data_IF_391489400883
#
_entry.id   IF_391489400883
#
_cell.length_a   1.000
_cell.length_b   1.000
_cell.length_c   1.000
_cell.angle_alpha   90.00
_cell.angle_beta   90.00
_cell.angle_gamma   90.00
#
_symmetry.space_group_name_H-M   'P 1'
#
loop_
_entity.id
_entity.type
_entity.pdbx_description
1 polymer ?
#
# COMPACT_ATOMS: atom_id res chain seq x y z
N UNK A 1 -23.56 -2.43 1.73
CA UNK A 1 -21.78 -3.25 1.79
C UNK A 1 -20.90 -2.06 2.87
N UNK A 2 -21.28 -1.24 3.25
CA UNK A 2 -20.59 -0.14 3.92
C UNK A 2 -20.92 0.05 5.48
N UNK A 3 -21.96 -1.16 5.55
CA UNK A 3 -22.21 -0.97 7.39
C UNK A 3 -21.24 -2.21 7.98
N UNK A 4 -21.09 -3.51 6.92
CA UNK A 4 -20.44 -4.21 7.50
C UNK A 4 -18.51 -4.34 7.83
N UNK A 5 -18.11 -2.92 7.27
CA UNK A 5 -16.39 -3.17 7.86
C UNK A 5 -16.80 -2.25 9.08
N UNK A 6 -17.59 -1.33 8.86
CA UNK A 6 -17.57 -0.73 10.23
C UNK A 6 -17.63 -1.40 11.66
N UNK A 7 -18.13 -2.36 11.77
CA UNK A 7 -17.85 -3.69 12.85
C UNK A 7 -16.99 -4.63 13.36
N UNK A 8 -15.77 -4.78 12.18
CA UNK A 8 -14.63 -5.28 12.49
C UNK A 8 -13.65 -4.40 13.30
N UNK A 9 -14.12 -2.76 12.83
CA UNK A 9 -12.14 -1.47 12.96
C UNK A 9 -12.76 -1.83 14.82
N UNK A 10 -11.09 -1.87 15.22
CA UNK A 10 -10.83 -2.00 16.37
C UNK A 10 -11.09 -0.54 17.64
N UNK A 11 -11.28 0.40 18.36
CA UNK A 11 -11.68 0.99 18.88
C UNK A 11 -10.67 2.21 18.51
N UNK A 12 -8.94 1.66 18.05
CA UNK A 12 -8.23 2.14 18.27
C UNK A 12 -8.00 2.70 16.83
N UNK A 13 -8.83 2.11 15.59
CA UNK A 13 -8.82 2.64 14.12
C UNK A 13 -10.35 3.95 14.27
N UNK A 14 -11.10 3.06 15.21
CA UNK A 14 -11.97 4.32 15.00
C UNK A 14 -11.93 5.84 15.90
N UNK A 15 -11.01 5.58 16.59
CA UNK A 15 -10.04 7.04 17.44
C UNK A 15 -9.40 7.87 16.51
N UNK A 16 -8.66 6.55 15.92
CA UNK A 16 -7.83 7.16 14.71
C UNK A 16 -8.50 8.26 13.21
N UNK A 17 -9.61 7.49 12.90
CA UNK A 17 -10.48 8.54 12.04
C UNK A 17 -11.16 9.59 12.93
N UNK A 18 -11.38 9.93 14.31
CA UNK A 18 -12.02 10.97 14.82
C UNK A 18 -11.09 12.06 14.96
N UNK A 19 -9.73 11.48 15.51
CA UNK A 19 -8.33 12.69 15.43
C UNK A 19 -8.21 12.95 14.07
N UNK A 20 -8.45 11.96 13.06
CA UNK A 20 -7.82 12.81 11.65
C UNK A 20 -9.11 13.56 11.08
N UNK A 21 -10.68 13.60 11.45
CA UNK A 21 -11.56 14.17 11.09
C UNK A 21 -11.50 15.92 12.40
N UNK A 22 -10.58 15.75 13.48
CA UNK A 22 -10.60 16.85 14.28
C UNK A 22 -9.33 17.37 13.28
N UNK A 23 -8.51 16.89 13.09
CA UNK A 23 -7.32 17.67 12.79
C UNK A 23 -7.55 18.26 11.31
N UNK A 24 -8.66 17.62 10.48
CA UNK A 24 -9.34 18.23 8.77
C UNK A 24 -9.79 19.63 9.55
N UNK A 25 -11.05 18.91 10.48
CA UNK A 25 -11.86 20.60 10.65
C UNK A 25 -10.98 21.91 11.78
N UNK A 26 -9.55 21.66 11.98
CA UNK A 26 -8.60 22.72 12.71
C UNK A 26 -8.34 23.94 11.85
N UNK A 27 -8.60 25.10 12.21
CA UNK A 27 -7.79 26.57 11.33
C UNK A 27 -5.99 26.12 11.66
N UNK A 28 -5.50 25.32 10.82
CA UNK A 28 -4.04 25.30 10.84
C UNK A 28 -3.26 26.58 10.44
N UNK A 29 -3.94 27.67 10.02
CA UNK A 29 -3.20 28.61 10.00
C UNK A 29 -2.91 29.37 11.34
N UNK A 30 -3.84 29.57 11.94
CA UNK A 30 -4.13 29.80 13.33
C UNK A 30 -3.27 28.82 14.23
N UNK A 31 -3.10 27.89 14.66
CA UNK A 31 -2.51 27.01 15.72
C UNK A 31 -2.67 25.56 14.57
N UNK A 32 -1.93 24.88 14.73
CA UNK A 32 -1.00 23.29 14.08
C UNK A 32 -1.09 22.72 15.36
N UNK A 33 -1.25 22.87 16.81
CA UNK A 33 -1.27 22.40 18.12
C UNK A 33 -2.36 21.86 18.50
N UNK A 34 -2.63 20.36 18.85
CA UNK A 34 -3.68 19.66 19.21
C UNK A 34 -3.89 19.49 20.71
N UNK A 35 -4.62 19.84 21.17
CA UNK A 35 -5.31 19.81 22.25
C UNK A 35 -4.50 18.03 23.10
N UNK A 36 -4.34 18.48 24.43
CA UNK A 36 -3.32 17.18 25.30
C UNK A 36 -4.11 16.31 25.33
N UNK A 37 -3.59 14.97 25.94
CA UNK A 37 -3.98 13.71 25.40
C UNK A 37 -5.42 13.36 26.43
N UNK A 38 -5.30 14.14 27.46
CA UNK A 38 -6.68 14.13 28.16
C UNK A 38 -8.14 14.51 27.59
N UNK A 39 -7.78 16.07 27.01
CA UNK A 39 -9.14 16.49 26.56
C UNK A 39 -9.02 15.46 25.16
N UNK A 40 -8.39 15.47 24.79
CA UNK A 40 -8.38 14.71 22.91
C UNK A 40 -9.36 13.38 23.73
N UNK A 41 -9.03 12.86 24.80
CA UNK A 41 -9.82 11.32 24.94
C UNK A 41 -10.96 11.98 25.75
N UNK A 42 -11.49 13.06 26.03
CA UNK A 42 -12.84 13.65 26.43
C UNK A 42 -13.89 14.36 25.20
N UNK A 43 -13.18 14.87 24.23
CA UNK A 43 -13.39 14.77 22.70
C UNK A 43 -14.09 13.66 21.85
N UNK A 44 -12.93 13.17 22.06
CA UNK A 44 -13.21 11.38 20.96
C UNK A 44 -14.27 10.63 22.16
N UNK A 45 -14.35 10.49 23.24
CA UNK A 45 -14.79 9.24 23.99
C UNK A 45 -13.69 8.22 23.99
N UNK A 46 -12.61 8.34 24.44
CA UNK A 46 -12.25 7.42 24.62
C UNK A 46 -10.73 7.25 25.42
N UNK A 47 -10.66 6.05 26.27
CA UNK A 47 -9.53 6.06 27.22
C UNK A 47 -8.11 7.02 26.59
N UNK A 48 -7.35 7.86 27.65
CA UNK A 48 -5.87 8.22 27.55
C UNK A 48 -5.16 7.53 27.07
N UNK A 49 -4.68 6.13 27.13
CA UNK A 49 -4.08 5.05 26.86
C UNK A 49 -4.61 4.84 25.37
N UNK A 50 -5.49 5.08 24.70
CA UNK A 50 -6.27 4.81 23.62
C UNK A 50 -5.60 5.90 22.56
N UNK A 51 -5.57 7.11 23.29
CA UNK A 51 -5.08 8.47 22.49
C UNK A 51 -3.69 8.58 22.28
N UNK A 52 -2.76 7.94 23.27
CA UNK A 52 -1.41 8.01 23.01
C UNK A 52 -1.25 6.88 22.00
N UNK A 53 -1.75 5.76 21.98
CA UNK A 53 -1.65 4.93 21.11
C UNK A 53 -1.64 5.32 19.76
N UNK A 54 -2.98 5.74 19.72
CA UNK A 54 -3.19 6.56 18.10
C UNK A 54 -2.44 7.72 17.77
N UNK A 55 -1.91 8.29 18.55
CA UNK A 55 -1.01 9.68 18.61
C UNK A 55 0.33 9.17 17.99
N UNK A 56 0.97 8.27 19.10
CA UNK A 56 2.20 7.30 18.11
C UNK A 56 2.51 6.69 16.96
N UNK A 57 0.75 6.43 16.60
CA UNK A 57 0.88 5.82 15.03
C UNK A 57 0.91 7.03 14.37
N UNK A 58 0.09 8.01 14.70
CA UNK A 58 0.26 9.35 13.54
C UNK A 58 1.46 9.96 13.62
N UNK A 59 2.27 9.80 14.70
CA UNK A 59 3.96 10.44 14.60
C UNK A 59 4.52 9.73 13.54
N UNK A 60 4.20 8.31 13.87
CA UNK A 60 4.80 7.22 13.37
C UNK A 60 5.05 7.56 11.51
N UNK A 61 3.43 7.68 11.28
CA UNK A 61 2.98 7.95 9.98
C UNK A 61 3.30 9.87 9.77
N UNK A 62 3.89 10.22 10.32
CA UNK A 62 4.36 11.70 9.91
C UNK A 62 3.61 12.93 10.16
N UNK A 63 2.42 12.42 10.30
CA UNK A 63 0.98 13.08 10.20
C UNK A 63 1.03 14.16 11.49
N UNK A 64 1.68 13.58 12.66
CA UNK A 64 1.57 14.61 13.87
C UNK A 64 3.09 14.68 14.36
N UNK A 65 3.78 15.47 15.01
CA UNK A 65 4.96 15.19 16.02
C UNK A 65 4.78 16.03 17.28
N UNK A 66 5.70 15.17 17.81
CA UNK A 66 5.81 15.95 19.51
C UNK A 66 6.85 16.70 19.56
N UNK A 67 6.82 17.51 20.33
CA UNK A 67 7.79 18.51 20.95
C UNK A 67 7.86 18.26 22.79
N UNK A 68 8.68 17.94 22.98
CA UNK A 68 9.05 17.89 24.96
C UNK A 68 8.58 19.34 25.29
N UNK A 69 7.88 19.10 26.08
CA UNK A 69 7.35 20.30 27.08
C UNK A 69 6.32 20.89 26.70
N UNK A 70 6.04 20.99 25.00
CA UNK A 70 5.57 21.54 24.12
C UNK A 70 4.09 21.00 24.11
N UNK A 71 3.92 19.63 23.93
CA UNK A 71 3.29 19.26 23.04
C UNK A 71 2.92 18.35 21.72
N UNK A 72 1.92 18.02 20.86
CA UNK A 72 1.57 17.42 19.95
C UNK A 72 1.47 18.22 18.84
N UNK A 73 1.83 18.42 17.63
CA UNK A 73 1.50 19.32 16.72
C UNK A 73 0.90 18.49 15.28
N UNK A 74 0.10 18.88 14.71
CA UNK A 74 0.02 18.70 13.05
C UNK A 74 1.05 18.85 12.25
N UNK A 75 1.43 18.29 11.57
CA UNK A 75 2.60 18.08 10.42
C UNK A 75 1.57 18.63 9.18
N UNK A 76 1.74 20.13 8.79
CA UNK A 76 0.88 20.43 7.97
C UNK A 76 1.03 20.02 6.09
N UNK A 77 2.77 19.72 6.53
CA UNK A 77 3.60 19.59 4.80
C UNK A 77 2.58 18.11 4.66
N UNK A 78 2.14 17.24 6.01
CA UNK A 78 2.32 15.57 5.87
C UNK A 78 0.50 15.81 5.41
N UNK A 79 -0.41 16.63 5.49
CA UNK A 79 -1.52 16.81 4.71
C UNK A 79 -1.67 17.35 3.44
N UNK A 80 -0.71 17.22 2.33
CA UNK A 80 -0.54 17.70 1.59
C UNK A 80 -0.10 16.86 0.60
N UNK A 81 0.15 15.60 1.08
CA UNK A 81 0.69 14.87 0.55
C UNK A 81 -0.08 13.74 -0.46
N UNK A 82 -0.17 13.85 -1.41
CA UNK A 82 -1.26 12.95 -2.29
C UNK A 82 -1.70 11.25 -1.84
N UNK A 83 -0.08 10.86 -2.48
CA UNK A 83 0.57 9.57 -2.37
C UNK A 83 1.65 9.39 -1.41
N UNK A 84 1.25 8.78 -0.06
CA UNK A 84 1.88 8.35 0.82
C UNK A 84 2.85 6.48 0.49
N UNK A 85 3.73 6.70 0.96
CA UNK A 85 4.87 5.30 0.69
C UNK A 85 4.12 4.13 1.36
N UNK A 86 3.88 4.45 2.98
CA UNK A 86 3.16 3.78 3.81
C UNK A 86 2.54 5.05 4.92
N UNK A 87 1.13 4.33 5.08
CA UNK A 87 0.59 3.24 4.47
C UNK A 87 0.54 2.79 2.96
N UNK A 88 0.34 1.48 2.71
CA UNK A 88 0.27 1.10 1.47
C UNK A 88 -1.59 1.36 0.99
N UNK A 89 -1.19 1.99 -0.31
CA UNK A 89 -2.53 2.84 -0.90
C UNK A 89 -3.08 1.63 -2.33
N UNK A 90 -4.14 1.40 -2.75
CA UNK A 90 -4.33 0.57 -3.50
C UNK A 90 -4.05 1.74 -4.95
N UNK A 91 -3.55 1.20 -5.91
CA UNK A 91 -3.14 2.06 -7.41
C UNK A 91 -4.46 2.84 -7.62
N UNK A 92 -5.51 2.56 -7.76
CA UNK A 92 -6.75 3.17 -8.03
C UNK A 92 -7.06 4.16 -7.31
N UNK A 93 -6.74 4.19 -6.31
CA UNK A 93 -6.79 5.30 -5.16
C UNK A 93 -5.42 6.52 -5.36
N UNK A 94 -4.10 6.16 -5.39
CA UNK A 94 -3.09 6.79 -5.82
C UNK A 94 -3.47 7.61 -6.96
N UNK A 95 -3.79 6.84 -7.87
CA UNK A 95 -4.11 7.43 -9.60
C UNK A 95 -5.30 8.79 -9.47
N UNK A 96 -6.12 8.29 -8.31
CA UNK A 96 -7.12 9.36 -8.03
C UNK A 96 -6.70 10.40 -7.44
N UNK A 97 -5.97 10.60 -6.54
CA UNK A 97 -5.36 11.34 -5.70
C UNK A 97 -4.09 12.55 -6.27
N UNK A 98 -3.81 11.51 -7.36
CA UNK A 98 -2.84 11.71 -8.53
C UNK A 98 -3.57 13.10 -9.53
N UNK A 99 -4.85 13.11 -9.53
CA UNK A 99 -5.73 13.90 -10.32
C UNK A 99 -6.26 13.39 -11.74
N UNK A 100 -5.82 11.91 -11.71
CA UNK A 100 -6.75 11.20 -12.54
C UNK A 100 -7.52 10.22 -12.67
N UNK A 101 -8.89 9.83 -13.94
CA UNK A 101 -9.42 8.73 -13.45
C UNK A 101 -8.57 7.50 -13.93
N UNK A 102 -8.73 6.38 -12.78
CA UNK A 102 -8.35 5.27 -12.80
C UNK A 102 -8.94 4.20 -13.83
N UNK A 103 -7.93 3.38 -14.46
CA UNK A 103 -8.91 1.89 -15.14
C UNK A 103 -7.70 1.00 -14.48
N UNK A 104 -8.73 -0.27 -14.66
CA UNK A 104 -7.56 -1.39 -14.44
C UNK A 104 -7.62 -2.37 -15.83
N UNK A 105 -6.93 -3.07 -16.29
CA UNK A 105 -7.02 -4.46 -17.07
C UNK A 105 -6.09 -5.03 -16.67
N UNK A 106 -7.00 -6.44 -16.44
CA UNK A 106 -6.59 -7.95 -16.47
C UNK A 106 -5.40 -8.45 -17.50
N UNK A 107 -4.24 -8.70 -17.71
CA UNK A 107 -3.54 -8.91 -18.95
C UNK A 107 -3.62 -10.48 -19.35
N UNK A 108 -3.23 -10.98 -18.18
CA UNK A 108 -2.73 -12.49 -18.14
C UNK A 108 -2.95 -13.19 -16.91
N UNK A 109 -3.42 -14.67 -16.70
CA UNK A 109 -3.27 -15.29 -15.83
C UNK A 109 -2.98 -16.81 -16.08
N UNK A 110 -1.68 -17.31 -15.11
CA UNK A 110 -1.53 -18.29 -16.03
C UNK A 110 -0.68 -19.16 -15.11
N UNK A 111 -0.28 -20.24 -15.11
CA UNK A 111 0.76 -21.24 -14.26
C UNK A 111 1.82 -21.19 -15.39
N UNK A 112 3.15 -20.99 -14.51
CA UNK A 112 4.42 -20.77 -15.50
C UNK A 112 5.63 -21.75 -15.35
N UNK A 113 6.35 -22.00 -15.61
CA UNK A 113 7.34 -22.95 -15.20
C UNK A 113 7.99 -22.10 -13.82
N UNK A 114 8.56 -22.93 -12.84
CA UNK A 114 8.81 -22.75 -11.80
C UNK A 114 10.32 -21.35 -11.38
N UNK A 115 10.16 -20.52 -11.17
CA UNK A 115 11.67 -19.95 -10.86
C UNK A 115 11.78 -19.91 -9.76
N UNK A 116 13.11 -20.28 -9.41
CA UNK A 116 13.74 -20.84 -8.12
C UNK A 116 13.75 -19.65 -7.38
N UNK A 117 14.01 -18.57 -7.78
CA UNK A 117 14.45 -17.22 -6.74
C UNK A 117 13.12 -16.81 -6.17
N UNK A 118 11.80 -17.39 -7.18
CA UNK A 118 10.56 -16.40 -6.55
C UNK A 118 9.96 -17.43 -5.77
N UNK A 119 10.57 -19.06 -6.19
CA UNK A 119 9.74 -19.84 -5.39
C UNK A 119 10.53 -20.13 -3.95
N UNK A 120 12.00 -19.86 -4.00
CA UNK A 120 12.29 -19.67 -2.79
C UNK A 120 11.88 -18.35 -1.69
N UNK A 121 12.00 -17.30 -2.48
CA UNK A 121 10.80 -16.43 -1.69
C UNK A 121 9.03 -15.91 -1.01
N UNK A 122 8.69 -17.24 -1.83
CA UNK A 122 7.52 -17.67 -1.50
C UNK A 122 7.12 -19.00 -0.63
N UNK A 123 8.51 -19.65 -0.30
CA UNK A 123 8.62 -20.79 0.23
C UNK A 123 7.88 -21.23 -0.16
N UNK A 124 7.52 -22.04 -1.49
CA UNK A 124 6.95 -22.92 -1.96
C UNK A 124 7.29 -24.10 -2.02
N UNK A 125 6.93 -25.12 -1.35
CA UNK A 125 6.97 -26.54 -1.80
C UNK A 125 7.52 -26.77 -2.93
N UNK A 126 8.11 -28.13 -2.89
CA UNK A 126 8.80 -28.52 -4.31
C UNK A 126 7.60 -29.23 -5.66
N UNK A 127 6.21 -29.23 -4.82
CA UNK A 127 5.75 -29.76 -5.92
C UNK A 127 3.98 -28.97 -6.43
N UNK A 128 4.29 -27.49 -5.48
CA UNK A 128 3.79 -26.47 -5.62
C UNK A 128 4.05 -25.64 -7.16
N UNK A 129 2.60 -25.58 -7.69
CA UNK A 129 3.07 -24.91 -9.41
C UNK A 129 2.99 -22.95 -8.81
N UNK A 130 3.61 -22.38 -9.84
CA UNK A 130 3.55 -21.04 -10.43
C UNK A 130 2.73 -20.51 -10.13
N UNK A 131 1.86 -19.81 -10.04
CA UNK A 131 1.14 -19.31 -11.00
C UNK A 131 1.60 -17.68 -11.04
N UNK A 132 1.42 -16.11 -12.05
CA UNK A 132 1.43 -15.34 -12.69
C UNK A 132 0.38 -14.64 -12.99
N UNK A 133 -0.13 -13.41 -12.28
CA UNK A 133 -1.24 -12.59 -12.82
C UNK A 133 -0.83 -11.23 -12.93
N UNK A 134 -1.19 -11.12 -14.70
CA UNK A 134 -0.62 -9.45 -14.79
C UNK A 134 -1.42 -8.53 -15.02
N UNK A 135 -1.52 -7.39 -14.57
CA UNK A 135 -2.43 -6.25 -14.94
C UNK A 135 -1.57 -5.09 -15.01
N UNK A 136 -2.75 -4.00 -15.72
CA UNK A 136 -2.12 -2.76 -16.34
C UNK A 136 -2.96 -1.78 -15.31
N UNK A 137 -2.45 -0.37 -14.69
CA UNK A 137 -3.44 0.53 -14.17
C UNK A 137 -3.45 1.76 -14.72
N UNK A 138 -4.35 2.43 -15.26
CA UNK A 138 -4.05 2.87 -16.46
C UNK A 138 -4.51 4.33 -15.83
N UNK A 139 -4.52 5.68 -15.86
CA UNK A 139 -4.73 6.74 -15.44
C UNK A 139 -5.03 8.17 -16.83
N UNK A 140 -6.04 8.47 -16.71
CA UNK A 140 -7.24 8.84 -18.15
C UNK A 140 -6.20 8.18 -19.48
N UNK A 141 -6.55 6.67 -19.40
CA UNK A 141 -6.07 5.82 -20.73
C UNK A 141 -4.95 5.39 -21.17
N UNK A 142 -3.68 6.65 -19.95
CA UNK A 142 -1.95 6.03 -20.11
C UNK A 142 -2.21 5.01 -19.14
N UNK A 143 -0.88 4.11 -19.55
CA UNK A 143 0.18 3.64 -18.73
C UNK A 143 0.41 4.53 -17.59
N UNK A 144 0.13 4.02 -16.34
CA UNK A 144 0.65 4.07 -15.41
C UNK A 144 1.70 3.42 -14.20
N UNK A 145 0.97 1.81 -14.44
CA UNK A 145 1.48 1.25 -13.31
C UNK A 145 1.18 -0.09 -14.43
N UNK A 146 2.14 -1.40 -14.27
CA UNK A 146 2.46 -2.62 -14.58
C UNK A 146 2.68 -3.79 -13.30
N UNK A 147 2.00 -4.40 -13.09
CA UNK A 147 2.15 -5.44 -12.16
C UNK A 147 2.03 -6.77 -12.68
N UNK A 148 3.06 -7.23 -11.97
CA UNK A 148 2.94 -9.20 -12.11
C UNK A 148 2.99 -9.70 -10.40
N UNK A 149 1.71 -10.24 -10.11
CA UNK A 149 1.94 -10.49 -8.96
C UNK A 149 1.80 -12.66 -9.18
N UNK A 150 2.96 -13.04 -8.33
CA UNK A 150 3.07 -14.32 -8.79
C UNK A 150 2.95 -15.07 -6.95
N UNK A 151 2.52 -15.87 -7.27
CA UNK A 151 2.36 -16.79 -5.97
C UNK A 151 1.93 -18.30 -6.01
N UNK A 152 2.04 -19.18 -4.85
CA UNK A 152 1.87 -20.65 -5.50
C UNK A 152 0.34 -21.01 -5.56
N UNK A 153 0.43 -21.95 -6.18
CA UNK A 153 -0.98 -22.84 -6.64
C UNK A 153 -2.07 -23.03 -5.65
N UNK A 154 -1.09 -23.26 -4.48
CA UNK A 154 -1.80 -24.15 -3.45
C UNK A 154 -2.35 -22.90 -2.42
N UNK A 155 -1.89 -21.52 -2.37
CA UNK A 155 -2.38 -20.94 -2.04
C UNK A 155 -4.33 -19.84 -2.31
N UNK A 156 -4.74 -20.03 -3.95
CA UNK A 156 -5.72 -19.99 -4.33
C UNK A 156 -6.28 -21.02 -3.62
N UNK A 157 -5.66 -22.87 -3.17
CA UNK A 157 -6.44 -24.08 -3.07
C UNK A 157 -6.66 -24.89 -4.12
N UNK A 158 -5.91 -24.99 -5.18
CA UNK A 158 -5.78 -25.44 -6.24
C UNK A 158 -5.96 -25.40 -7.54
N UNK A 159 -6.33 -26.57 -8.38
CA UNK A 159 -6.59 -26.32 -9.67
C UNK A 159 -8.40 -25.33 -10.20
N UNK A 160 -9.45 -26.24 -9.00
CA UNK A 160 -10.60 -25.77 -9.56
C UNK A 160 -10.72 -24.38 -9.18
N UNK A 161 -10.15 -23.78 -7.56
CA UNK A 161 -9.97 -22.16 -7.26
C UNK A 161 -9.24 -21.75 -8.81
N UNK A 162 -8.20 -21.51 -8.89
CA UNK A 162 -7.71 -21.17 -10.36
C UNK A 162 -8.25 -21.12 -11.51
N UNK A 163 -9.07 -22.08 -11.80
CA UNK A 163 -9.98 -22.16 -12.77
C UNK A 163 -11.09 -21.05 -12.77
N UNK A 164 -11.78 -20.52 -11.68
CA UNK A 164 -12.46 -19.40 -11.03
C UNK A 164 -11.46 -18.04 -10.48
N UNK A 165 -10.55 -18.25 -10.21
CA UNK A 165 -9.36 -17.26 -10.17
C UNK A 165 -9.34 -16.56 -11.81
N UNK A 166 -9.88 -17.34 -12.86
CA UNK A 166 -9.25 -16.36 -14.38
C UNK A 166 -10.13 -15.64 -14.78
N UNK A 167 -11.33 -15.80 -13.85
CA UNK A 167 -12.89 -14.80 -14.50
C UNK A 167 -12.81 -14.29 -13.23
N UNK A 168 -12.09 -14.02 -12.58
CA UNK A 168 -12.08 -12.85 -10.96
C UNK A 168 -11.63 -11.50 -11.57
N UNK A 169 -11.82 -10.62 -11.86
CA UNK A 169 -11.77 -9.28 -11.86
C UNK A 169 -10.82 -8.41 -11.32
N UNK A 170 -11.02 -8.59 -9.53
CA UNK A 170 -10.31 -7.62 -8.64
C UNK A 170 -9.14 -8.26 -8.08
N UNK A 171 -8.69 -7.98 -7.18
CA UNK A 171 -7.30 -8.31 -6.40
C UNK A 171 -7.38 -9.41 -6.48
N UNK A 172 -5.97 -10.54 -6.82
CA UNK A 172 -5.73 -11.72 -6.03
C UNK A 172 -5.66 -11.92 -4.33
N UNK A 173 -5.56 -10.54 -4.00
CA UNK A 173 -5.36 -10.20 -2.27
C UNK A 173 -6.69 -10.87 -2.02
N UNK A 174 -7.91 -10.16 -2.61
CA UNK A 174 -9.33 -10.54 -2.16
C UNK A 174 -9.34 -11.47 -2.35
N UNK A 175 -9.02 -12.06 -3.44
CA UNK A 175 -9.93 -13.53 -3.50
C UNK A 175 -8.68 -14.36 -2.88
N UNK A 176 -7.41 -14.12 -2.25
CA UNK A 176 -7.14 -15.37 -1.59
C UNK A 176 -8.18 -14.85 -0.34
N UNK A 177 -8.35 -14.02 0.28
CA UNK A 177 -9.04 -13.57 1.54
C UNK A 177 -9.98 -14.42 1.76
N UNK A 178 -11.03 -14.28 0.34
CA UNK A 178 -12.13 -14.68 -0.07
C UNK A 178 -12.38 -16.14 0.07
N UNK A 179 -10.90 -17.45 0.00
CA UNK A 179 -11.13 -18.39 -0.10
C UNK A 179 -10.14 -19.16 0.49
N UNK A 180 -9.16 -18.52 1.55
CA UNK A 180 -8.87 -18.93 2.33
C UNK A 180 -8.96 -18.78 3.91
N UNK A 181 -9.43 -17.57 4.31
CA UNK A 181 -9.26 -16.37 4.96
C UNK A 181 -8.21 -15.75 5.40
N UNK A 182 -7.11 -16.44 4.08
CA UNK A 182 -5.64 -15.76 4.74
C UNK A 182 -5.64 -14.25 4.18
N UNK A 183 -5.16 -13.22 5.18
CA UNK A 183 -5.35 -11.53 4.88
C UNK A 183 -3.75 -11.71 5.05
N UNK A 184 -3.53 -10.68 3.97
CA UNK A 184 -2.19 -9.60 3.84
C UNK A 184 -2.17 -9.04 5.25
N UNK A 185 -1.17 -8.75 6.05
CA UNK A 185 -0.91 -7.99 7.19
C UNK A 185 0.00 -7.11 7.03
N UNK A 186 1.36 -7.29 6.00
CA UNK A 186 2.54 -6.55 5.94
C UNK A 186 2.95 -7.14 4.80
N UNK A 187 3.69 -6.17 4.36
CA UNK A 187 4.98 -6.44 2.97
C UNK A 187 6.42 -5.86 3.22
N UNK A 188 7.35 -6.72 2.75
CA UNK A 188 8.46 -6.21 2.57
C UNK A 188 8.98 -6.03 1.32
N UNK A 189 9.03 -4.63 0.89
CA UNK A 189 9.11 -4.39 -0.96
C UNK A 189 11.26 -3.84 -0.35
N UNK A 190 11.57 -3.88 -1.27
CA UNK A 190 12.98 -3.59 -2.14
C UNK A 190 12.43 -2.38 -3.19
N UNK A 191 13.00 -1.47 -3.62
CA UNK A 191 12.99 -0.57 -3.98
C UNK A 191 14.07 -0.16 -5.33
N UNK A 192 13.61 -0.19 -6.27
CA UNK A 192 14.73 -0.34 -7.81
C UNK A 192 13.75 0.72 -8.39
N UNK A 193 15.20 0.88 -9.73
CA UNK A 193 14.17 1.83 -10.91
C UNK A 193 14.98 0.81 -11.73
N UNK A 194 14.03 0.89 -12.81
CA UNK A 194 14.56 0.26 -14.72
C UNK A 194 13.55 1.18 -16.01
N UNK A 195 14.77 0.42 -16.91
CA UNK A 195 14.13 1.76 -17.75
C UNK A 195 12.60 1.04 -18.11
N UNK A 196 12.08 1.82 -19.03
CA UNK A 196 11.06 1.28 -20.09
C UNK A 196 11.29 -0.39 -20.44
N UNK A 197 12.06 -0.62 -21.33
CA UNK A 197 13.03 -1.10 -22.31
C UNK A 197 12.91 -2.43 -21.52
N UNK A 198 13.20 -2.57 -19.87
CA UNK A 198 13.55 -3.59 -19.29
C UNK A 198 12.28 -3.94 -18.51
N UNK A 199 11.06 -3.49 -18.77
CA UNK A 199 9.77 -4.04 -18.11
C UNK A 199 9.49 -4.79 -19.20
N UNK A 200 9.20 -6.68 -18.73
CA UNK A 200 8.83 -7.63 -19.20
C UNK A 200 7.47 -7.88 -20.00
N UNK A 201 7.43 -7.94 -21.31
CA UNK A 201 6.53 -8.22 -21.96
C UNK A 201 5.56 -6.60 -22.39
N UNK A 202 6.08 -5.59 -21.92
CA UNK A 202 5.49 -4.12 -21.74
C UNK A 202 5.26 -3.58 -22.71
N UNK A 203 6.12 -4.27 -24.41
CA UNK A 203 5.10 -4.28 -25.49
C UNK A 203 3.94 -4.78 -26.03
N UNK A 204 3.68 -5.41 -25.36
CA UNK A 204 2.18 -6.05 -25.75
C UNK A 204 1.27 -5.41 -25.37
N UNK A 205 1.44 -4.28 -24.65
CA UNK A 205 0.29 -3.77 -23.69
C UNK A 205 0.58 -2.10 -24.37
N UNK A 206 1.45 -1.64 -24.25
CA UNK A 206 1.65 -0.53 -25.23
C UNK A 206 2.51 0.17 -25.84
N UNK A 207 2.45 1.21 -26.72
CA UNK A 207 3.15 1.40 -27.46
C UNK A 207 4.41 1.78 -27.08
N UNK A 208 5.82 1.30 -27.43
CA UNK A 208 7.02 1.78 -26.72
C UNK A 208 7.29 2.95 -26.97
N UNK A 209 6.82 3.26 -28.32
CA UNK A 209 7.49 4.65 -29.24
C UNK A 209 7.17 5.73 -28.72
N UNK A 210 5.12 5.51 -28.23
CA UNK A 210 4.61 6.72 -27.60
C UNK A 210 4.95 7.03 -25.86
N UNK A 211 5.50 5.67 -25.79
CA UNK A 211 5.80 5.68 -24.18
C UNK A 211 7.54 6.19 -23.68
N UNK A 212 8.03 6.04 -24.92
CA UNK A 212 9.33 6.46 -24.99
C UNK A 212 10.75 5.85 -23.89
N UNK A 213 11.73 5.77 -23.58
CA UNK A 213 12.59 5.35 -22.91
C UNK A 213 12.75 6.59 -21.76
N UNK A 214 12.29 5.43 -20.56
CA UNK A 214 12.42 6.26 -19.42
C UNK A 214 12.26 5.55 -18.55
N UNK A 215 12.54 5.79 -17.07
CA UNK A 215 12.31 5.90 -15.81
C UNK A 215 11.53 5.03 -15.30
N UNK A 216 11.48 4.01 -14.65
CA UNK A 216 10.09 3.32 -13.74
C UNK A 216 10.53 3.11 -12.72
N UNK A 217 9.82 3.50 -11.27
CA UNK A 217 10.04 3.07 -9.98
C UNK A 217 9.82 1.24 -10.36
N UNK A 218 10.80 0.43 -9.93
CA UNK A 218 10.55 -1.06 -9.32
C UNK A 218 10.09 -1.28 -7.81
N UNK A 219 9.06 -1.84 -7.34
CA UNK A 219 8.96 -2.31 -6.32
C UNK A 219 8.58 -3.91 -6.40
N UNK A 220 9.62 -4.46 -5.40
CA UNK A 220 9.36 -6.24 -5.64
C UNK A 220 9.64 -6.28 -4.15
N UNK A 221 8.29 -6.77 -3.83
CA UNK A 221 7.10 -6.75 -2.44
C UNK A 221 7.25 -8.11 -2.12
N UNK A 222 7.39 -8.69 -0.83
CA UNK A 222 6.90 -10.26 -0.28
C UNK A 222 5.83 -9.50 0.76
N UNK A 223 4.82 -9.93 0.29
CA UNK A 223 3.48 -9.81 1.28
C UNK A 223 3.28 -10.97 2.06
N UNK A 224 2.87 -10.75 3.26
CA UNK A 224 3.05 -11.54 4.36
C UNK A 224 1.38 -12.02 5.23
N UNK A 225 1.21 -13.13 5.37
CA UNK A 225 0.15 -13.26 6.29
C UNK A 225 0.54 -12.79 7.87
N UNK A 226 -0.76 -13.13 8.89
CA UNK A 226 -0.74 -12.99 10.42
C UNK A 226 0.10 -13.76 11.11
N UNK A 227 0.70 -15.01 10.44
CA UNK A 227 1.72 -16.12 10.81
C UNK A 227 2.85 -15.80 10.26
N UNK A 228 3.38 -14.21 9.42
CA UNK A 228 4.48 -14.28 8.99
C UNK A 228 4.84 -15.20 7.84
N UNK A 229 4.17 -16.23 7.19
CA UNK A 229 3.73 -16.74 5.38
C UNK A 229 4.01 -16.10 4.69
N UNK A 230 4.90 -16.09 3.78
CA UNK A 230 4.69 -15.43 2.39
C UNK A 230 3.70 -15.94 1.21
N UNK A 231 3.00 -14.83 1.04
CA UNK A 231 1.52 -15.71 0.06
C UNK A 231 1.84 -14.59 -1.68
N UNK A 232 2.26 -13.69 -1.61
CA UNK A 232 2.44 -12.82 -2.86
C UNK A 232 3.68 -12.44 -3.13
N UNK A 233 4.80 -12.61 -4.23
CA UNK A 233 5.32 -11.68 -4.83
C UNK A 233 4.72 -10.88 -5.53
N UNK A 234 5.72 -9.56 -5.09
CA UNK A 234 4.57 -8.61 -6.27
C UNK A 234 6.07 -7.91 -6.63
N UNK A 235 5.95 -7.54 -8.09
CA UNK A 235 6.57 -6.96 -9.23
C UNK A 235 5.76 -5.40 -9.52
N UNK A 236 5.80 -4.53 -9.29
CA UNK A 236 4.73 -3.10 -9.54
C UNK A 236 5.98 -2.44 -10.05
N UNK A 237 5.60 -2.30 -11.66
CA UNK A 237 6.50 -0.97 -12.67
C UNK A 237 5.59 0.36 -12.42
N UNK A 238 6.55 1.39 -11.80
CA UNK A 238 5.40 2.32 -11.35
C UNK A 238 6.10 3.69 -12.27
N UNK A 239 5.28 4.26 -13.05
CA UNK A 239 5.49 5.54 -13.59
C UNK A 239 5.24 6.97 -12.61
N UNK A 240 7.09 7.09 -12.19
CA UNK A 240 6.64 8.93 -11.71
C UNK A 240 6.38 9.66 -12.02
N UNK A 241 6.32 10.01 -13.09
CA UNK A 241 5.15 11.08 -13.79
C UNK A 241 4.16 11.45 -13.32
N UNK A 242 3.40 10.31 -12.67
CA UNK A 242 1.75 10.35 -12.82
C UNK A 242 2.00 10.11 -11.33
N UNK A 243 2.61 8.77 -10.80
CA UNK A 243 2.32 8.71 -9.53
C UNK A 243 3.52 9.05 -8.39
N UNK A 244 3.81 9.87 -8.07
CA UNK A 244 4.89 10.60 -6.88
C UNK A 244 4.85 10.18 -5.67
N UNK A 245 5.21 9.00 -4.92
CA UNK A 245 5.71 8.88 -4.02
C UNK A 245 6.52 10.03 -2.55
N UNK A 246 5.55 10.27 -1.40
CA UNK A 246 6.04 11.18 -0.91
C UNK A 246 6.03 10.16 0.34
N UNK A 247 7.39 10.96 1.76
CA UNK A 247 7.24 10.50 2.82
C UNK A 247 7.94 11.34 3.71
N UNK A 248 7.34 11.25 5.18
CA UNK A 248 8.19 12.10 6.10
C UNK A 248 9.01 11.77 6.74
N UNK A 249 10.20 11.58 6.77
CA UNK A 249 11.43 11.69 7.52
C UNK A 249 11.77 11.98 8.82
N UNK A 250 11.78 11.18 9.97
CA UNK A 250 12.60 11.87 11.30
C UNK A 250 13.85 11.93 11.07
N UNK A 251 14.39 12.49 11.70
CA UNK A 251 16.23 12.73 11.78
C UNK A 251 16.55 12.18 13.28
N UNK A 252 17.04 11.47 13.99
CA UNK A 252 17.85 11.79 15.02
C UNK A 252 19.16 11.82 14.69
N UNK A 253 19.63 13.42 14.25
CA UNK A 253 20.99 13.96 14.00
C UNK A 253 21.49 14.17 15.95
N UNK A 254 22.11 13.21 16.33
CA UNK A 254 23.51 13.29 17.36
C UNK A 254 24.07 14.44 16.96
N UNK A 255 24.30 15.78 17.66
CA UNK A 255 24.95 16.91 17.63
C UNK A 255 26.06 16.87 18.89
N UNK A 256 26.92 16.36 18.21
CA UNK A 256 27.86 16.56 19.83
C UNK A 256 28.67 17.91 19.61
N UNK A 257 28.35 18.36 20.92
CA UNK A 257 29.06 19.23 21.46
C UNK A 257 29.76 19.42 21.32
N UNK A 258 30.86 20.50 20.86
CA UNK A 258 32.44 20.88 20.60
C UNK A 258 32.69 21.42 22.00
#
# INVERSE_FOLDING_TARGET
MCENRLNEMTLSDRAKIQILKYINGMDLQKSNKLPREEALADIIGVSRITIRSVLNDLAFEGIVFRRQGKGTFVNVDSLNIKVKFNPVMEFTEMIRNSGYVPSVRLLNIQIIPRDQKIAERLQLDEDDKLVIAEKIFLANEKLCAFCADFFGLSVLGGETAFEEYTKYENSVFEYIYHQSGRRIEWDKVEIETVLSTAIPNLERYTDLKELGLKPFLLLNGVNYDLNDKPLVFTREYIDTDIIRFSMIRQRNVHYRLR
#
